data_IF_317298279370
#
_entry.id   IF_317298279370
#
_cell.length_a   1.000
_cell.length_b   1.000
_cell.length_c   1.000
_cell.angle_alpha   90.00
_cell.angle_beta   90.00
_cell.angle_gamma   90.00
#
_symmetry.space_group_name_H-M   'P 1'
#
loop_
_entity.id
_entity.type
_entity.pdbx_description
1 polymer ?
#
# COMPACT_ATOMS: atom_id res chain seq x y z
N UNK A 1 5.98 20.75 -12.73
CA UNK A 1 5.31 19.59 -11.75
C UNK A 1 6.16 18.84 -11.05
N UNK A 2 7.06 18.32 -12.02
CA UNK A 2 7.83 17.10 -11.66
C UNK A 2 9.32 17.71 -10.80
N UNK A 3 9.72 18.71 -11.61
CA UNK A 3 10.74 19.61 -11.01
C UNK A 3 10.09 20.36 -9.41
N UNK A 4 9.10 20.57 -9.22
CA UNK A 4 8.76 21.34 -7.78
C UNK A 4 8.55 19.80 -7.00
N UNK A 5 8.14 18.94 -6.85
CA UNK A 5 8.43 17.80 -6.31
C UNK A 5 9.83 17.06 -6.01
N UNK A 6 10.78 17.90 -6.51
CA UNK A 6 12.30 17.21 -6.47
C UNK A 6 12.61 18.96 -5.58
N UNK A 7 12.07 20.16 -5.50
CA UNK A 7 11.99 20.94 -4.47
C UNK A 7 11.60 20.89 -3.18
N UNK A 8 10.74 20.39 -3.07
CA UNK A 8 9.42 20.27 -1.75
C UNK A 8 10.01 19.15 -0.81
N UNK A 9 10.61 17.97 -2.22
CA UNK A 9 10.74 16.56 -1.10
C UNK A 9 12.51 16.85 -1.18
N UNK A 10 13.03 18.13 -0.53
CA UNK A 10 14.42 18.40 -0.35
C UNK A 10 13.92 19.24 1.07
N UNK A 11 12.88 19.38 1.93
CA UNK A 11 12.46 20.07 3.07
C UNK A 11 12.50 18.51 4.18
N UNK A 12 13.60 18.97 5.11
CA UNK A 12 13.97 18.30 6.02
C UNK A 12 13.21 18.46 7.10
N UNK A 13 12.38 19.14 7.42
CA UNK A 13 10.72 19.19 8.56
C UNK A 13 9.69 18.16 7.84
N UNK A 14 9.76 17.00 8.53
CA UNK A 14 8.79 16.87 9.15
C UNK A 14 7.16 17.27 9.18
N UNK A 15 6.70 16.76 7.97
CA UNK A 15 4.91 17.22 8.13
C UNK A 15 5.28 19.02 7.78
N UNK A 16 5.94 18.83 6.65
CA UNK A 16 5.90 20.46 6.34
C UNK A 16 4.87 20.65 5.33
N UNK A 17 3.84 21.71 6.13
CA UNK A 17 2.59 22.00 5.49
C UNK A 17 2.56 22.44 3.97
N UNK A 18 3.20 22.54 3.57
CA UNK A 18 3.45 22.59 1.47
C UNK A 18 3.73 21.55 1.16
N UNK A 19 4.75 20.58 1.84
CA UNK A 19 4.71 19.06 1.42
C UNK A 19 3.97 18.32 1.55
N UNK A 20 2.99 18.33 2.99
CA UNK A 20 1.61 17.88 2.78
C UNK A 20 1.06 18.17 1.86
N UNK A 21 0.58 19.74 1.89
CA UNK A 21 -0.97 19.86 0.94
C UNK A 21 -0.02 19.32 -0.77
N UNK A 22 0.67 18.88 -0.88
CA UNK A 22 1.55 18.80 -1.93
C UNK A 22 1.44 17.03 -2.06
N UNK A 23 1.54 16.00 -1.60
CA UNK A 23 0.98 14.66 -1.05
C UNK A 23 -0.20 14.89 -0.96
N UNK A 24 -1.00 15.41 -0.02
CA UNK A 24 -2.42 15.70 -0.41
C UNK A 24 -3.33 15.63 -1.71
N UNK A 25 -2.66 16.84 -2.45
CA UNK A 25 -3.00 16.70 -3.78
C UNK A 25 -2.72 15.71 -4.95
N UNK A 26 -1.86 15.04 -4.60
CA UNK A 26 -1.46 13.31 -5.45
C UNK A 26 -2.84 12.46 -5.02
N UNK A 27 -2.93 12.31 -3.48
CA UNK A 27 -3.90 11.33 -3.40
C UNK A 27 -5.26 11.60 -3.43
N UNK A 28 -5.43 13.00 -4.02
CA UNK A 28 -6.99 13.47 -4.06
C UNK A 28 -6.67 13.36 -6.08
N UNK A 29 -6.09 13.36 -6.22
CA UNK A 29 -5.94 12.79 -7.88
C UNK A 29 -5.80 11.79 -7.93
N UNK A 30 -5.44 11.01 -7.56
CA UNK A 30 -5.64 9.08 -7.61
C UNK A 30 -6.97 8.57 -7.26
N UNK A 31 -7.85 9.55 -6.48
CA UNK A 31 -9.61 9.01 -5.89
C UNK A 31 -9.97 9.84 -7.01
N UNK A 32 -9.35 10.62 -8.25
CA UNK A 32 -10.63 11.62 -8.86
C UNK A 32 -11.58 10.53 -10.41
N UNK A 33 -12.82 10.68 -9.67
CA UNK A 33 -13.86 9.60 -10.11
C UNK A 33 -13.90 9.79 -12.05
N UNK A 34 -13.08 11.32 -12.37
CA UNK A 34 -13.74 11.85 -13.93
C UNK A 34 -12.59 11.52 -14.83
N UNK A 35 -11.58 11.05 -14.24
CA UNK A 35 -10.46 10.86 -15.46
C UNK A 35 -9.29 10.48 -14.82
N UNK A 36 -9.08 9.05 -15.80
CA UNK A 36 -8.30 8.17 -15.65
C UNK A 36 -6.71 8.84 -15.89
N UNK A 37 -6.27 9.49 -16.54
CA UNK A 37 -5.35 10.14 -17.18
C UNK A 37 -5.13 11.07 -15.82
N UNK A 38 -5.63 11.79 -15.04
CA UNK A 38 -5.26 12.43 -13.59
C UNK A 38 -4.90 11.34 -13.03
N UNK A 39 -5.54 10.45 -12.56
CA UNK A 39 -5.14 9.08 -11.67
C UNK A 39 -3.53 8.60 -12.10
N UNK A 40 -3.45 8.42 -13.35
CA UNK A 40 -2.08 8.07 -13.66
C UNK A 40 -1.08 8.41 -13.72
N UNK A 41 -0.96 10.01 -14.01
CA UNK A 41 -0.49 11.19 -13.62
C UNK A 41 0.25 11.46 -12.09
N UNK A 42 -0.95 10.97 -11.43
CA UNK A 42 -0.72 11.30 -10.26
C UNK A 42 -0.07 10.01 -9.05
N UNK A 43 -0.18 9.25 -10.12
CA UNK A 43 0.92 7.76 -9.32
C UNK A 43 1.86 8.05 -10.08
N UNK A 44 2.61 8.75 -11.24
CA UNK A 44 3.78 9.08 -11.26
C UNK A 44 4.50 9.96 -10.46
N UNK A 45 3.98 11.06 -10.29
CA UNK A 45 3.90 12.31 -9.22
C UNK A 45 4.49 11.32 -7.97
N UNK A 46 3.57 10.70 -7.29
CA UNK A 46 3.69 9.94 -6.03
C UNK A 46 4.70 9.23 -6.00
N UNK A 47 5.16 8.45 -7.49
CA UNK A 47 6.51 7.45 -7.43
C UNK A 47 7.74 8.54 -7.27
N UNK A 48 7.74 9.66 -8.28
CA UNK A 48 8.48 10.23 -8.35
C UNK A 48 8.91 11.23 -6.95
N UNK A 49 8.09 11.27 -6.28
CA UNK A 49 8.12 12.29 -4.74
C UNK A 49 8.49 11.06 -3.36
N UNK A 50 8.82 10.22 -4.22
CA UNK A 50 9.30 9.18 -3.03
C UNK A 50 10.72 8.53 -3.58
N UNK A 51 10.70 8.49 -4.89
CA UNK A 51 12.27 8.91 -5.38
C UNK A 51 13.14 9.39 -4.62
N UNK A 52 12.84 10.75 -4.92
CA UNK A 52 13.40 11.66 -4.71
C UNK A 52 13.70 12.19 -3.06
N UNK A 53 12.75 11.90 -2.30
CA UNK A 53 12.80 11.59 -0.61
C UNK A 53 13.77 10.22 -0.16
N UNK A 54 14.10 8.94 -1.00
CA UNK A 54 15.28 8.31 -0.92
C UNK A 54 16.62 9.14 -1.24
N UNK A 55 17.03 9.85 -2.35
CA UNK A 55 17.58 10.68 -2.86
C UNK A 55 18.57 11.67 -2.19
N UNK A 56 17.35 12.20 -1.23
CA UNK A 56 17.75 13.91 -0.48
C UNK A 56 17.97 13.17 1.08
N UNK A 57 17.27 11.88 1.53
CA UNK A 57 17.71 11.48 2.77
C UNK A 57 18.75 10.36 2.36
N UNK A 58 19.64 10.15 1.55
CA UNK A 58 20.91 9.44 1.40
C UNK A 58 20.60 7.84 1.68
N UNK A 59 19.34 7.39 1.37
CA UNK A 59 19.19 5.61 1.79
C UNK A 59 17.51 5.25 2.07
N UNK A 60 17.51 4.28 2.05
CA UNK A 60 15.74 3.83 2.18
C UNK A 60 15.73 3.43 3.51
N UNK A 61 17.31 3.04 4.28
CA UNK A 61 16.32 3.08 6.25
C UNK A 61 16.63 4.70 6.86
N UNK A 62 16.97 5.39 6.17
CA UNK A 62 16.87 7.01 6.42
C UNK A 62 15.88 7.92 7.19
N UNK A 63 15.77 8.27 8.38
CA UNK A 63 14.08 8.90 8.93
C UNK A 63 13.67 9.81 7.96
N UNK A 64 14.37 10.70 6.83
CA UNK A 64 13.57 11.38 6.25
C UNK A 64 12.74 10.87 5.52
N UNK A 65 13.12 9.60 4.73
CA UNK A 65 12.51 8.26 3.94
C UNK A 65 11.27 7.85 4.62
N UNK A 66 11.26 7.18 5.58
CA UNK A 66 10.94 6.09 6.54
C UNK A 66 9.68 7.44 6.53
N UNK A 67 9.48 8.42 7.26
CA UNK A 67 8.97 9.56 7.35
C UNK A 67 7.79 9.99 6.67
N UNK A 68 8.56 10.04 5.38
CA UNK A 68 7.70 10.45 4.13
C UNK A 68 6.51 9.14 3.56
N UNK A 69 7.32 8.23 3.46
CA UNK A 69 6.81 6.96 3.44
C UNK A 69 5.68 6.31 4.39
N UNK A 70 6.20 6.49 5.42
CA UNK A 70 4.79 6.61 6.32
C UNK A 70 3.79 7.12 6.44
N UNK A 71 3.57 8.94 6.06
CA UNK A 71 3.40 9.53 5.76
C UNK A 71 2.15 9.13 4.50
N UNK A 72 2.59 8.13 3.12
CA UNK A 72 1.95 8.06 2.36
C UNK A 72 1.00 6.38 2.73
N UNK A 73 2.18 5.20 3.23
CA UNK A 73 1.23 4.48 3.77
C UNK A 73 0.17 4.40 4.72
N UNK A 74 0.13 5.21 5.19
CA UNK A 74 -1.08 5.59 6.57
C UNK A 74 -2.12 5.96 5.51
N UNK A 75 -2.12 6.32 4.50
CA UNK A 75 -3.09 7.23 3.90
C UNK A 75 -3.44 6.14 2.89
N UNK A 76 -2.86 5.41 2.48
CA UNK A 76 -3.22 4.25 1.32
C UNK A 76 -3.65 3.34 2.45
N UNK A 77 -3.65 3.00 3.12
CA UNK A 77 -4.23 1.81 4.43
C UNK A 77 -5.57 2.35 4.99
N UNK A 78 -5.54 3.39 5.15
CA UNK A 78 -7.05 4.42 5.09
C UNK A 78 -7.74 4.72 4.16
N UNK A 79 -7.30 4.94 2.76
CA UNK A 79 -8.16 4.74 1.52
C UNK A 79 -9.03 3.21 1.62
N UNK A 80 -8.00 1.86 1.42
CA UNK A 80 -8.31 0.99 0.89
C UNK A 80 -9.30 0.11 1.59
N UNK A 81 -9.75 0.70 2.77
CA UNK A 81 -10.85 0.19 4.25
C UNK A 81 -11.98 1.00 3.74
N UNK A 82 -11.92 2.01 2.83
CA UNK A 82 -13.32 3.01 2.75
C UNK A 82 -14.36 2.42 1.92
N UNK A 83 -15.52 2.80 2.16
CA UNK A 83 -16.90 2.11 1.33
C UNK A 83 -16.65 3.23 -0.07
N UNK A 84 -15.91 3.63 -0.19
CA UNK A 84 -16.16 4.65 -1.43
C UNK A 84 -15.10 3.34 -2.34
N UNK A 85 -15.48 3.30 -3.26
CA UNK A 85 -14.72 2.79 -5.08
C UNK A 85 -13.51 3.20 -5.08
N UNK A 86 -13.91 4.62 -5.43
CA UNK A 86 -12.89 5.55 -6.10
C UNK A 86 -11.67 5.78 -5.18
N UNK A 87 -11.75 5.59 -3.68
CA UNK A 87 -10.95 5.93 -2.76
C UNK A 87 -10.00 4.35 -2.58
N UNK A 88 -10.91 3.54 -2.49
CA UNK A 88 -9.76 1.90 -2.79
C UNK A 88 -9.13 1.87 -4.02
N UNK A 89 -10.16 2.49 -5.29
CA UNK A 89 -9.28 2.21 -6.02
C UNK A 89 -7.67 2.90 -6.56
N UNK A 90 -7.66 3.95 -6.09
CA UNK A 90 -7.23 5.35 -5.61
C UNK A 90 -6.08 4.70 -4.78
N UNK A 91 -6.11 4.08 -3.70
CA UNK A 91 -5.19 3.33 -2.79
C UNK A 91 -4.35 2.09 -3.01
N UNK A 92 -5.38 1.31 -4.13
CA UNK A 92 -4.65 0.43 -4.67
C UNK A 92 -3.58 1.06 -5.80
N UNK A 93 -3.87 1.96 -6.76
CA UNK A 93 -3.10 2.41 -7.54
C UNK A 93 -1.72 3.35 -7.05
N UNK A 94 -2.16 4.03 -5.89
CA UNK A 94 -0.96 4.12 -5.13
C UNK A 94 0.05 3.49 -5.14
N UNK A 95 -0.09 2.46 -4.06
CA UNK A 95 0.87 1.31 -3.70
C UNK A 95 1.55 0.57 -4.68
N UNK A 96 0.69 0.70 -5.81
CA UNK A 96 0.81 -0.20 -7.38
C UNK A 96 2.58 0.82 -8.09
N UNK A 97 1.99 2.21 -8.06
CA UNK A 97 2.90 3.14 -8.41
C UNK A 97 4.06 3.52 -7.37
N UNK A 98 4.58 2.44 -6.23
CA UNK A 98 5.21 2.69 -5.09
C UNK A 98 5.66 1.42 -4.84
N UNK A 99 5.38 0.06 -4.97
CA UNK A 99 5.99 -0.83 -3.76
C UNK A 99 7.20 -1.07 -4.16
N UNK A 100 7.84 -0.40 -6.16
CA UNK A 100 9.02 -0.95 -6.00
C UNK A 100 9.92 -0.50 -4.91
N UNK A 101 9.58 1.19 -4.56
CA UNK A 101 10.91 1.56 -3.73
C UNK A 101 10.28 1.21 -2.38
N UNK A 102 9.07 0.85 -2.34
CA UNK A 102 8.54 0.26 -0.22
C UNK A 102 9.65 -0.85 -0.22
N UNK A 103 9.75 -2.00 -1.37
CA UNK A 103 10.71 -3.03 -1.29
C UNK A 103 11.97 -3.23 -1.52
N UNK A 104 12.48 -2.03 -1.07
CA UNK A 104 14.27 -1.81 -0.86
C UNK A 104 14.07 -1.50 0.82
N UNK A 105 12.89 -0.87 1.31
CA UNK A 105 12.94 -0.26 2.85
C UNK A 105 13.04 -1.74 3.65
N UNK A 106 14.22 -2.24 4.57
CA UNK A 106 13.61 -3.28 5.31
C UNK A 106 13.21 -2.76 6.62
N UNK A 107 13.07 -1.61 7.17
CA UNK A 107 12.28 -1.14 8.13
C UNK A 107 10.92 -1.14 7.42
N UNK A 108 10.32 -0.81 6.62
CA UNK A 108 8.88 -0.40 6.11
C UNK A 108 8.48 -2.11 5.63
N UNK A 109 9.01 -2.84 5.35
CA UNK A 109 8.60 -4.30 4.91
C UNK A 109 8.67 -5.06 6.09
N UNK A 110 9.25 -4.79 7.07
CA UNK A 110 8.89 -4.84 8.26
C UNK A 110 7.57 -4.90 8.89
N UNK A 111 7.27 -3.36 9.19
CA UNK A 111 6.83 -2.59 10.01
C UNK A 111 4.92 -2.93 8.96
N UNK A 112 4.91 -2.67 7.66
CA UNK A 112 3.45 -2.27 7.47
C UNK A 112 3.55 -3.78 5.79
N UNK A 113 3.90 -4.84 5.89
CA UNK A 113 3.98 -5.94 4.75
C UNK A 113 2.75 -6.55 5.28
N UNK A 114 2.47 -7.01 6.37
CA UNK A 114 1.04 -7.90 6.86
C UNK A 114 0.24 -6.81 6.93
N UNK A 115 0.21 -5.35 7.76
CA UNK A 115 -1.03 -5.00 7.40
C UNK A 115 -1.64 -4.71 6.07
N UNK A 116 -1.09 -4.25 5.23
CA UNK A 116 -1.00 -4.37 3.88
C UNK A 116 -1.77 -5.23 2.95
N UNK A 117 -1.09 -6.63 3.54
CA UNK A 117 -1.98 -7.76 3.16
C UNK A 117 -3.19 -7.80 3.60
N UNK A 118 -3.47 -7.66 4.93
CA UNK A 118 -4.79 -7.40 5.53
C UNK A 118 -5.64 -6.69 4.71
N UNK A 119 -5.57 -5.61 4.32
CA UNK A 119 -5.96 -4.24 4.23
C UNK A 119 -6.34 -4.10 2.57
N UNK A 120 -5.41 -5.15 2.39
CA UNK A 120 -5.98 -5.19 0.46
C UNK A 120 -6.95 -6.38 0.37
N UNK A 121 -7.08 -7.64 1.07
CA UNK A 121 -7.84 -8.51 1.06
C UNK A 121 -9.17 -7.92 1.61
N UNK A 122 -9.41 -7.88 2.39
CA UNK A 122 -10.37 -6.94 2.97
C UNK A 122 -11.05 -5.56 1.92
N UNK A 123 -10.25 -5.18 1.07
CA UNK A 123 -10.53 -3.91 0.16
C UNK A 123 -11.05 -4.29 -0.93
N UNK A 124 -10.58 -5.82 -1.43
CA UNK A 124 -11.27 -6.77 -2.49
C UNK A 124 -12.52 -7.47 -2.00
N UNK A 125 -12.94 -7.68 -1.16
CA UNK A 125 -13.85 -8.07 -0.54
C UNK A 125 -14.75 -6.91 -0.55
N UNK A 126 -14.54 -5.71 -0.38
CA UNK A 126 -15.71 -4.93 -0.29
C UNK A 126 -16.02 -3.98 -1.58
N UNK A 127 -14.69 -4.47 -2.66
CA UNK A 127 -14.97 -4.57 -4.05
C UNK A 127 -15.44 -5.40 -4.75
N UNK A 128 -16.35 -6.14 -4.47
CA UNK A 128 -17.44 -6.62 -4.74
C UNK A 128 -18.73 -6.74 -5.35
N UNK A 129 -18.87 -5.52 -4.44
CA UNK A 129 -20.24 -4.74 -5.40
C UNK A 129 -20.07 -3.48 -5.98
N UNK A 130 -18.39 -2.94 -6.58
CA UNK A 130 -18.16 -2.32 -7.03
C UNK A 130 -18.80 -2.85 -8.66
N UNK A 131 -18.87 -1.38 -9.37
CA UNK A 131 -19.09 -1.30 -10.75
C UNK A 131 -17.74 -2.37 -11.08
N UNK A 132 -17.63 -3.41 -12.38
CA UNK A 132 -16.99 -3.56 -12.81
C UNK A 132 -15.99 -3.35 -13.99
N UNK A 133 -16.40 -1.75 -14.13
CA UNK A 133 -15.62 -1.33 -15.24
C UNK A 133 -14.70 -0.29 -14.21
N UNK A 134 -14.77 -0.21 -13.41
CA UNK A 134 -14.17 1.00 -12.49
C UNK A 134 -12.71 0.39 -12.40
N UNK A 135 -12.41 -1.01 -12.56
CA UNK A 135 -11.02 -1.68 -12.43
C UNK A 135 -10.50 -2.14 -10.83
N UNK A 136 -11.74 -2.01 -9.87
CA UNK A 136 -11.17 -1.79 -7.92
C UNK A 136 -10.97 -3.15 -8.08
N UNK A 137 -11.26 -4.41 -8.16
CA UNK A 137 -10.88 -5.24 -7.98
C UNK A 137 -9.66 -5.85 -8.89
N UNK A 138 -9.32 -5.13 -10.00
CA UNK A 138 -8.17 -5.65 -11.28
C UNK A 138 -6.71 -4.98 -10.03
N UNK A 139 -7.23 -3.74 -9.97
CA UNK A 139 -6.44 -3.54 -9.31
C UNK A 139 -5.72 -3.50 -7.39
N UNK A 140 -6.50 -4.16 -7.25
CA UNK A 140 -6.65 -4.84 -5.31
C UNK A 140 -5.91 -5.70 -5.70
N UNK A 141 -5.95 -6.95 -6.51
CA UNK A 141 -5.88 -8.23 -7.50
C UNK A 141 -3.73 -7.64 -7.44
N UNK A 142 -3.57 -6.68 -8.21
CA UNK A 142 -2.29 -6.57 -8.73
C UNK A 142 -1.70 -5.98 -7.50
N UNK A 143 -2.29 -5.19 -6.42
CA UNK A 143 -1.76 -5.10 -5.40
C UNK A 143 -1.37 -6.19 -4.40
N UNK A 144 -2.22 -7.01 -3.85
CA UNK A 144 -1.69 -8.21 -2.93
C UNK A 144 -0.58 -9.27 -4.10
N UNK A 145 -0.92 -9.10 -5.67
CA UNK A 145 0.42 -9.90 -5.93
C UNK A 145 2.07 -9.18 -5.80
N UNK A 146 1.70 -7.91 -5.69
CA UNK A 146 3.05 -7.05 -5.23
C UNK A 146 3.46 -7.55 -3.81
N UNK A 147 2.25 -7.51 -2.81
CA UNK A 147 2.21 -7.62 -1.56
C UNK A 147 3.46 -9.79 -1.49
N UNK A 148 2.29 -9.92 -2.38
CA UNK A 148 2.22 -12.12 -2.49
C UNK A 148 4.69 -11.89 -2.25
N UNK A 149 4.97 -11.13 -3.57
CA UNK A 149 6.23 -10.80 -3.84
C UNK A 149 7.17 -10.61 -2.84
N UNK A 150 6.68 -9.33 -2.11
CA UNK A 150 7.38 -8.87 -0.81
C UNK A 150 7.75 -10.34 0.29
N UNK A 151 6.61 -10.67 0.70
CA UNK A 151 6.54 -11.92 1.42
C UNK A 151 7.40 -13.59 1.26
N UNK A 152 7.02 -13.79 -0.08
CA UNK A 152 7.83 -14.97 -1.17
C UNK A 152 9.21 -14.57 -0.61
N UNK A 153 9.92 -13.39 -1.24
CA UNK A 153 11.25 -12.87 -1.58
C UNK A 153 11.89 -12.59 0.50
N UNK A 154 11.30 -11.84 1.35
CA UNK A 154 11.28 -11.80 2.51
C UNK A 154 11.16 -12.87 3.60
N UNK A 155 10.62 -13.71 3.28
CA UNK A 155 9.55 -14.25 4.07
C UNK A 155 9.81 -14.71 5.90
N UNK A 156 11.93 -15.16 5.89
CA UNK A 156 12.22 -14.58 7.49
C UNK A 156 12.35 -13.75 8.15
N UNK A 157 11.74 -12.26 7.33
CA UNK A 157 11.45 -11.12 8.42
C UNK A 157 10.38 -11.56 8.80
N UNK A 158 9.16 -12.22 8.62
CA UNK A 158 7.83 -12.76 8.95
C UNK A 158 7.30 -13.85 10.11
N UNK A 159 8.85 -14.40 10.60
CA UNK A 159 8.70 -16.07 11.05
C UNK A 159 8.27 -15.39 12.63
N UNK A 160 9.14 -14.35 13.12
CA UNK A 160 9.42 -13.82 14.48
C UNK A 160 8.59 -12.36 14.67
N UNK A 161 7.50 -12.27 15.62
CA UNK A 161 6.98 -11.13 16.27
C UNK A 161 8.51 -9.75 16.34
N UNK A 162 7.89 -8.53 16.17
CA UNK A 162 8.65 -7.52 15.93
C UNK A 162 7.81 -6.58 16.76
N UNK A 163 8.13 -5.94 17.97
CA UNK A 163 7.14 -4.84 18.11
C UNK A 163 7.13 -3.40 17.82
N UNK A 164 7.37 -3.73 16.73
CA UNK A 164 7.40 -2.38 15.78
C UNK A 164 6.10 -2.69 14.55
N UNK A 165 5.96 -3.87 14.72
CA UNK A 165 5.01 -4.13 13.09
C UNK A 165 3.89 -3.87 13.47
N UNK A 166 3.46 -3.63 12.82
CA UNK A 166 1.44 -3.18 12.80
C UNK A 166 0.59 -4.37 12.79
N UNK A 167 0.26 -4.80 13.83
CA UNK A 167 -0.75 -5.61 14.23
C UNK A 167 -2.15 -5.36 13.33
N UNK A 168 -2.47 -6.48 12.13
CA UNK A 168 -3.79 -6.32 12.09
C UNK A 168 -5.06 -6.55 12.98
N UNK A 169 -6.32 -6.33 12.80
CA UNK A 169 -7.35 -6.37 13.58
C UNK A 169 -7.52 -8.09 13.44
N UNK A 170 -8.31 -9.14 14.58
CA UNK A 170 -7.99 -9.92 14.80
C UNK A 170 -6.89 -10.74 14.89
N UNK A 171 -6.00 -10.67 14.83
CA UNK A 171 -4.60 -11.10 14.52
C UNK A 171 -4.37 -11.33 16.49
N UNK A 172 -3.87 -12.60 16.60
CA UNK A 172 -2.91 -12.28 18.11
C UNK A 172 -1.57 -11.57 17.97
N UNK A 173 -1.16 -12.43 16.82
CA UNK A 173 0.59 -11.58 16.49
C UNK A 173 1.05 -11.57 15.11
N UNK A 174 1.91 -10.38 14.27
CA UNK A 174 1.36 -10.23 13.57
C UNK A 174 3.01 -10.77 12.63
N UNK A 175 2.74 -12.01 13.01
CA UNK A 175 3.72 -13.11 11.83
C UNK A 175 3.35 -13.88 10.50
N UNK A 176 4.23 -14.71 9.98
CA UNK A 176 3.33 -14.80 8.74
C UNK A 176 2.61 -16.05 9.14
N UNK A 177 2.82 -16.99 10.24
CA UNK A 177 2.17 -18.17 10.53
C UNK A 177 0.37 -17.95 10.58
N UNK A 178 0.55 -16.70 11.70
CA UNK A 178 -0.69 -16.11 11.78
C UNK A 178 -1.42 -15.18 10.53
N UNK A 179 -1.13 -14.91 9.78
CA UNK A 179 -1.19 -14.60 8.46
C UNK A 179 -2.39 -15.53 7.45
N UNK A 180 -1.06 -17.40 7.36
CA UNK A 180 -1.64 -17.51 6.38
C UNK A 180 -3.18 -18.60 7.50
N UNK A 181 -2.62 -18.76 8.35
CA UNK A 181 -3.75 -19.16 9.23
C UNK A 181 -5.60 -18.28 9.10
N UNK A 182 -5.04 -16.67 9.01
CA UNK A 182 -6.30 -15.62 8.87
C UNK A 182 -6.75 -15.96 7.38
N UNK A 183 -5.96 -16.06 6.17
CA UNK A 183 -6.02 -16.40 4.61
C UNK A 183 -6.93 -17.58 4.66
N UNK A 184 -6.46 -18.84 5.35
CA UNK A 184 -7.21 -20.23 5.67
C UNK A 184 -9.04 -19.85 5.44
N UNK A 185 -8.96 -18.78 6.90
CA UNK A 185 -10.00 -18.86 7.28
C UNK A 185 -11.08 -17.89 6.44
N UNK A 186 -10.60 -17.12 5.39
CA UNK A 186 -10.85 -16.07 4.72
C UNK A 186 -11.47 -17.13 2.97
N UNK A 187 -10.69 -18.16 3.01
CA UNK A 187 -11.07 -19.06 2.06
C UNK A 187 -12.47 -19.53 1.88
N UNK A 188 -13.28 -19.37 2.99
CA UNK A 188 -14.89 -19.71 3.24
C UNK A 188 -15.69 -18.72 2.67
N UNK A 189 -15.26 -17.26 2.14
CA UNK A 189 -15.99 -16.34 1.51
C UNK A 189 -17.03 -16.05 0.77
N UNK A 190 -17.28 -15.59 1.16
CA UNK A 190 -18.94 -15.50 -0.19
C UNK A 190 -18.34 -14.21 -1.64
N UNK A 191 -17.62 -12.96 -1.09
CA UNK A 191 -16.55 -12.88 -2.01
C UNK A 191 -15.81 -13.43 -2.84
N UNK A 192 -16.14 -13.51 -4.52
CA UNK A 192 -15.59 -14.48 -5.34
C UNK A 192 -13.70 -14.35 -5.23
N UNK A 193 -13.79 -13.00 -5.77
CA UNK A 193 -12.49 -12.45 -6.51
C UNK A 193 -10.99 -12.42 -4.86
N UNK A 194 -12.09 -11.84 -3.61
CA UNK A 194 -11.31 -12.46 -2.41
C UNK A 194 -10.93 -13.33 -2.13
N UNK A 195 -12.00 -14.16 -1.76
CA UNK A 195 -11.98 -15.99 -1.73
C UNK A 195 -10.66 -16.85 -2.80
N UNK A 196 -10.70 -15.89 -3.60
CA UNK A 196 -9.64 -16.88 -5.04
C UNK A 196 -8.68 -16.31 -4.84
N UNK A 197 -8.22 -15.16 -4.23
CA UNK A 197 -7.12 -14.70 -3.96
C UNK A 197 -6.41 -15.18 -2.75
N UNK A 198 -7.27 -15.45 -1.52
CA UNK A 198 -7.09 -16.22 -0.41
C UNK A 198 -6.40 -17.46 -0.70
N UNK A 199 -7.12 -18.68 -1.61
CA UNK A 199 -6.81 -19.49 -1.56
C UNK A 199 -5.17 -19.94 -2.71
N UNK A 200 -5.10 -18.63 -3.60
CA UNK A 200 -4.04 -18.91 -4.48
C UNK A 200 -2.67 -18.02 -3.30
N UNK A 201 -2.70 -17.36 -2.74
CA UNK A 201 -1.91 -17.02 -1.84
C UNK A 201 -1.42 -17.91 -0.50
N UNK A 202 -2.38 -18.64 -0.09
CA UNK A 202 -2.29 -19.64 1.14
C UNK A 202 -1.46 -21.20 0.61
N UNK A 203 -1.37 -21.38 -0.92
CA UNK A 203 -1.10 -21.97 -1.39
C UNK A 203 0.77 -21.44 -1.66
N UNK A 204 0.75 -20.17 -1.81
CA UNK A 204 2.16 -19.92 -1.72
C UNK A 204 3.08 -19.45 -0.99
N UNK A 205 2.39 -19.10 0.32
CA UNK A 205 3.14 -18.89 1.43
C UNK A 205 3.51 -20.27 2.58
#
# INVERSE_FOLDING_TARGET
MIQMIHWFTKNQNYENPETMSMLDTFMDGMISGRNASIRDFSGVCLKEFLKWAVKHAGGFDKSAYLKNATSILKRIISFSMHPNSFKRLGSTLAWNSIYTLFRESETLIDVYTLQLLYVFIESLAIAQGDDPSLGTQQQAIGALSHVQRIIKEKSQVFIKETSKRHRPPSWTEATLDVAVRWLLRQCGRIETESRRKCIELVCTF
#
